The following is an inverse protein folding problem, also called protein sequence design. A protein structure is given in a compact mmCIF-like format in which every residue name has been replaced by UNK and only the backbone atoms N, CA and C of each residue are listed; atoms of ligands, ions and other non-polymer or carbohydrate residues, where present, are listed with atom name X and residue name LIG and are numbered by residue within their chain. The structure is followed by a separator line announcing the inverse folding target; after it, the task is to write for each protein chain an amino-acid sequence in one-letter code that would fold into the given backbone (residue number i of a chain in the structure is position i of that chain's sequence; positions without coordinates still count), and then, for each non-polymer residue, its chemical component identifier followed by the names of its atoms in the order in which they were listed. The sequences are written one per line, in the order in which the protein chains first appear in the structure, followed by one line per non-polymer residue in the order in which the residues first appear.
data_IF_262259519419
#
_entry.id   IF_262259519419
#
_cell.length_a   1.000
_cell.length_b   1.000
_cell.length_c   1.000
_cell.angle_alpha   90.00
_cell.angle_beta   90.00
_cell.angle_gamma   90.00
#
_symmetry.space_group_name_H-M   'P 1'
#
loop_
_entity.id
_entity.type
_entity.pdbx_description
1 polymer ?
#
# COMPACT_ATOMS: atom_id res chain seq x y z
N UNK A 1 23.60 -2.06 1.71
CA UNK A 1 23.27 -2.56 1.98
C UNK A 1 20.97 -2.43 1.69
N UNK A 2 20.97 -1.02 1.10
CA UNK A 2 19.56 -0.40 1.05
C UNK A 2 19.71 -1.06 -0.35
N UNK A 3 19.97 -0.86 -1.72
CA UNK A 3 20.01 -1.46 -2.52
C UNK A 3 19.97 -2.74 -2.40
N UNK A 4 20.38 -3.50 -2.08
CA UNK A 4 20.16 -4.83 -1.47
C UNK A 4 18.45 -5.60 -1.06
N UNK A 5 18.49 -5.20 0.26
CA UNK A 5 17.01 -4.68 1.09
C UNK A 5 15.96 -4.46 -0.27
N UNK A 6 16.13 -3.48 -1.08
CA UNK A 6 15.06 -3.02 -2.25
C UNK A 6 14.90 -4.27 -3.14
N UNK A 7 16.21 -4.36 -3.40
CA UNK A 7 16.37 -5.81 -4.44
C UNK A 7 15.55 -7.08 -4.32
N UNK A 8 15.97 -7.74 -2.73
CA UNK A 8 15.04 -9.07 -2.32
C UNK A 8 13.66 -8.32 -2.07
N UNK A 9 13.11 -6.91 -1.22
CA UNK A 9 11.66 -7.08 -1.64
C UNK A 9 10.92 -6.90 -3.03
N UNK A 10 11.61 -6.21 -3.72
CA UNK A 10 11.13 -5.86 -5.17
C UNK A 10 11.43 -7.46 -5.70
N UNK A 11 11.84 -8.16 -5.60
CA UNK A 11 12.17 -9.68 -6.21
C UNK A 11 11.71 -10.65 -6.09
N UNK A 12 11.82 -10.96 -4.38
CA UNK A 12 11.33 -11.91 -3.69
C UNK A 12 10.35 -11.35 -3.04
N UNK A 13 9.81 -10.08 -2.41
CA UNK A 13 8.72 -9.84 -0.94
C UNK A 13 7.49 -9.73 -1.66
N UNK A 14 7.33 -9.04 -3.10
CA UNK A 14 6.38 -8.66 -3.85
C UNK A 14 6.06 -9.46 -4.92
N UNK A 15 6.27 -10.36 -5.35
CA UNK A 15 5.94 -11.51 -6.31
C UNK A 15 5.57 -13.01 -5.15
N UNK A 16 6.13 -13.09 -4.55
CA UNK A 16 5.34 -13.64 -2.92
C UNK A 16 4.34 -13.31 -3.11
N UNK A 17 3.76 -12.67 -2.40
CA UNK A 17 2.32 -11.97 -2.13
C UNK A 17 1.39 -11.71 -2.95
N UNK A 18 1.77 -11.33 -4.46
CA UNK A 18 1.32 -11.40 -5.73
C UNK A 18 0.85 -12.81 -5.72
N UNK A 19 1.69 -13.44 -5.54
CA UNK A 19 1.89 -15.56 -5.48
C UNK A 19 0.30 -15.67 -4.72
N UNK A 20 0.53 -15.60 -3.77
CA UNK A 20 -0.08 -16.06 -2.18
C UNK A 20 -1.71 -15.66 -2.21
N UNK A 21 -1.91 -14.28 -2.81
CA UNK A 21 -3.08 -13.16 -2.97
C UNK A 21 -3.91 -13.56 -4.85
N UNK A 22 -3.17 -14.54 -5.45
CA UNK A 22 -3.75 -14.48 -6.76
C UNK A 22 -3.97 -16.46 -6.45
N UNK A 23 -3.17 -17.00 -6.06
CA UNK A 23 -3.71 -18.53 -5.73
C UNK A 23 -3.89 -18.87 -4.70
N UNK A 24 -3.67 -18.70 -3.66
CA UNK A 24 -4.19 -19.20 -2.18
C UNK A 24 -5.27 -18.78 -1.19
N UNK A 25 -5.97 -17.16 -2.01
CA UNK A 25 -7.12 -16.95 -1.67
C UNK A 25 -8.44 -17.25 -2.30
N UNK A 26 -8.55 -18.63 -2.32
CA UNK A 26 -9.75 -18.85 -3.47
C UNK A 26 -10.78 -19.18 -2.46
N UNK A 27 -10.36 -18.90 -1.09
CA UNK A 27 -11.49 -19.05 0.21
C UNK A 27 -11.71 -17.69 0.19
N UNK A 28 -11.39 -16.75 -0.31
CA UNK A 28 -11.55 -15.10 0.08
C UNK A 28 -12.67 -14.96 -0.94
N UNK A 29 -13.49 -14.18 -0.34
CA UNK A 29 -14.28 -12.97 -0.67
C UNK A 29 -13.92 -12.28 -2.14
N UNK A 30 -13.98 -12.23 -3.60
CA UNK A 30 -13.77 -11.74 -4.78
C UNK A 30 -13.58 -10.16 -3.97
N UNK A 31 -14.03 -9.64 -3.43
CA UNK A 31 -14.17 -7.96 -3.61
C UNK A 31 -12.90 -8.12 -2.66
N UNK A 32 -12.79 -8.52 -1.21
CA UNK A 32 -11.62 -8.38 -0.66
C UNK A 32 -9.98 -8.39 -1.60
N UNK A 33 -10.67 -9.57 -2.08
CA UNK A 33 -9.37 -10.07 -3.19
C UNK A 33 -8.71 -8.89 -3.95
N UNK A 34 -9.77 -8.16 -4.60
CA UNK A 34 -9.11 -7.32 -5.19
C UNK A 34 -9.14 -5.78 -4.31
N UNK A 35 -9.70 -5.82 -2.98
CA UNK A 35 -8.96 -4.70 -2.02
C UNK A 35 -7.00 -5.19 -2.36
N UNK A 36 -6.78 -6.29 -2.10
CA UNK A 36 -5.40 -6.86 -1.37
C UNK A 36 -4.68 -6.23 -2.54
N UNK A 37 -5.49 -6.82 -3.72
CA UNK A 37 -4.19 -6.90 -4.84
C UNK A 37 -4.32 -5.27 -5.33
N UNK A 38 -4.91 -4.12 -5.52
CA UNK A 38 -4.94 -2.92 -4.84
C UNK A 38 -3.85 -2.55 -4.36
N UNK A 39 -3.90 -2.55 -2.98
CA UNK A 39 -2.85 -2.56 -1.82
C UNK A 39 -1.57 -2.79 -2.19
N UNK A 40 -1.37 -3.99 -2.25
CA UNK A 40 -0.22 -4.62 -2.83
C UNK A 40 0.34 -4.02 -4.40
N UNK A 41 -0.03 -3.47 -5.21
CA UNK A 41 0.15 -2.75 -6.52
C UNK A 41 0.43 -1.41 -5.71
N UNK A 42 -0.42 -1.21 -5.06
CA UNK A 42 0.31 0.67 -4.68
C UNK A 42 1.57 0.74 -3.43
N UNK A 43 1.76 -0.47 -2.85
CA UNK A 43 2.64 -0.86 -2.26
C UNK A 43 3.85 -0.89 -3.18
N UNK A 44 3.82 -1.76 -3.83
CA UNK A 44 4.85 -1.97 -5.06
C UNK A 44 5.37 -0.86 -5.83
N UNK A 45 4.31 0.24 -6.38
CA UNK A 45 4.76 1.48 -6.74
C UNK A 45 5.14 2.34 -6.22
N UNK A 46 4.59 2.32 -4.63
CA UNK A 46 5.30 3.10 -3.67
C UNK A 46 7.03 2.77 -3.27
N UNK A 47 7.39 1.66 -3.14
CA UNK A 47 8.84 0.81 -2.76
C UNK A 47 9.36 1.82 -3.81
N UNK A 48 8.95 1.62 -5.47
CA UNK A 48 9.57 2.07 -6.78
C UNK A 48 9.83 3.61 -6.41
N UNK A 49 8.89 3.98 -6.18
CA UNK A 49 8.73 5.51 -6.34
C UNK A 49 9.47 6.17 -4.86
N UNK A 50 9.57 5.74 -4.08
CA UNK A 50 10.45 5.90 -2.47
C UNK A 50 11.61 5.29 -2.68
N UNK A 51 11.94 4.80 -3.11
CA UNK A 51 13.21 3.41 -2.72
C UNK A 51 14.06 4.09 -4.06
N UNK A 52 13.97 3.49 -5.24
CA UNK A 52 14.20 4.17 -6.14
C UNK A 52 14.91 5.16 -7.09
N UNK A 53 13.23 6.10 -7.22
CA UNK A 53 13.40 7.13 -7.89
C UNK A 53 13.75 8.35 -7.16
N UNK A 54 12.61 8.73 -6.07
CA UNK A 54 13.19 9.50 -5.24
C UNK A 54 13.13 9.50 -3.66
N UNK A 55 14.22 9.09 -3.57
CA UNK A 55 14.42 8.44 -2.20
C UNK A 55 14.71 9.76 -1.16
N UNK A 56 14.20 10.01 -0.16
CA UNK A 56 14.40 11.04 0.53
C UNK A 56 14.78 10.37 2.14
N UNK A 57 16.09 11.26 2.38
CA UNK A 57 16.78 10.42 3.41
C UNK A 57 17.07 11.86 4.40
N UNK A 58 15.69 11.73 5.85
CA UNK A 58 15.63 12.72 6.32
C UNK A 58 17.33 12.55 7.12
N UNK A 59 17.94 13.96 6.89
CA UNK A 59 19.31 14.60 7.56
C UNK A 59 18.99 14.42 9.42
N UNK A 60 19.14 13.25 10.04
CA UNK A 60 18.69 14.11 11.11
C UNK A 60 20.33 14.34 11.88
N UNK A 61 20.71 15.38 12.96
CA UNK A 61 19.47 16.11 13.33
C UNK A 61 18.90 16.83 12.76
N UNK A 62 19.15 17.67 11.95
CA UNK A 62 18.65 18.78 11.20
C UNK A 62 17.78 18.58 10.04
N UNK A 63 16.34 19.77 10.37
CA UNK A 63 15.32 19.69 10.02
C UNK A 63 15.60 19.86 8.04
N UNK A 64 16.26 18.77 7.51
CA UNK A 64 16.28 18.82 6.11
C UNK A 64 16.61 17.34 5.53
N UNK A 65 15.67 17.56 4.35
CA UNK A 65 15.74 16.22 3.54
C UNK A 65 16.91 15.58 2.35
N UNK A 66 17.54 15.21 2.11
CA UNK A 66 18.45 14.55 0.96
C UNK A 66 18.05 14.13 0.52
N UNK A 67 18.04 13.94 -1.05
CA UNK A 67 17.50 13.16 -2.00
C UNK A 67 17.98 12.38 -2.70
N UNK A 68 18.28 11.09 -2.79
CA UNK A 68 19.66 10.16 -3.57
C UNK A 68 18.93 9.20 -4.34
N UNK A 69 17.47 9.71 -4.79
CA UNK A 69 17.36 8.44 -5.74
C UNK A 69 17.34 8.82 -7.57
N UNK A 70 17.44 8.08 -8.46
CA UNK A 70 17.58 8.13 -9.42
C UNK A 70 17.03 9.63 -10.04
N UNK A 71 15.96 10.09 -9.58
CA UNK A 71 15.46 10.80 -10.38
C UNK A 71 15.44 12.85 -9.27
N UNK A 72 16.17 12.49 -8.76
CA UNK A 72 16.49 13.63 -7.35
C UNK A 72 17.18 14.59 -8.10
N UNK A 73 18.10 14.39 -9.04
CA UNK A 73 18.54 15.77 -9.66
C UNK A 73 17.77 16.69 -11.02
N UNK A 74 16.31 15.70 -11.42
CA UNK A 74 15.19 15.62 -12.46
C UNK A 74 14.62 17.09 -12.24
N UNK A 75 14.87 18.70 -12.24
CA UNK A 75 13.57 19.59 -11.76
C UNK A 75 12.14 19.69 -12.70
N UNK A 76 12.22 17.96 -13.03
CA UNK A 76 10.85 18.14 -13.84
C UNK A 76 9.37 17.65 -13.40
N UNK A 77 9.04 18.19 -11.74
CA UNK A 77 8.19 17.80 -10.95
C UNK A 77 8.38 18.98 -9.66
N UNK A 78 7.62 20.19 -9.71
CA UNK A 78 8.13 20.63 -8.58
C UNK A 78 7.56 20.70 -7.33
N UNK A 79 8.26 21.35 -6.13
CA UNK A 79 7.96 20.70 -4.91
C UNK A 79 6.51 20.67 -4.62
N UNK A 80 5.67 21.45 -4.60
CA UNK A 80 4.04 20.75 -4.27
C UNK A 80 3.51 19.99 -4.39
N UNK A 81 4.04 19.62 -6.07
CA UNK A 81 3.64 18.49 -6.58
C UNK A 81 4.31 17.23 -6.03
N UNK A 82 5.33 17.15 -5.39
CA UNK A 82 6.08 16.36 -4.63
C UNK A 82 5.16 15.81 -3.81
N UNK A 83 5.42 16.67 -2.51
CA UNK A 83 4.40 16.54 -1.26
C UNK A 83 2.96 15.98 -1.87
N UNK A 84 2.18 16.21 -2.93
CA UNK A 84 1.03 15.63 -2.63
C UNK A 84 0.80 14.65 -2.73
N UNK A 85 2.08 13.85 -3.88
CA UNK A 85 2.31 12.54 -4.53
C UNK A 85 2.72 11.57 -3.25
N UNK A 86 3.40 12.53 -2.63
CA UNK A 86 3.71 11.53 -1.29
C UNK A 86 2.88 11.62 0.03
N UNK A 87 2.04 12.49 -0.30
CA UNK A 87 0.84 12.46 0.82
C UNK A 87 -0.47 11.26 0.05
N UNK A 88 -0.08 11.42 -1.14
CA UNK A 88 -0.93 10.19 -1.84
C UNK A 88 -0.46 9.03 -1.42
N UNK A 89 0.37 8.69 -1.62
CA UNK A 89 0.55 7.09 -1.68
C UNK A 89 0.83 6.71 -0.15
N UNK A 90 0.90 7.82 1.23
CA UNK A 90 1.42 7.30 2.33
C UNK A 90 0.28 7.11 2.64
N UNK A 91 -0.97 8.27 3.19
CA UNK A 91 -2.03 8.09 3.29
C UNK A 91 -3.51 7.10 2.35
N UNK A 92 -2.81 7.13 1.06
CA UNK A 92 -3.50 6.37 0.57
C UNK A 92 -3.83 4.89 0.85
N UNK A 93 -2.58 4.11 1.17
CA UNK A 93 -1.92 2.90 1.41
C UNK A 93 -2.45 2.75 3.00
N UNK A 94 -2.11 3.86 3.71
CA UNK A 94 -2.73 3.69 5.08
C UNK A 94 -4.54 3.34 4.92
N UNK A 95 -5.12 4.34 4.38
CA UNK A 95 -7.05 4.01 4.64
C UNK A 95 -7.26 2.87 3.76
N UNK A 96 -6.53 1.87 2.80
CA UNK A 96 -7.01 1.00 2.26
C UNK A 96 -6.55 -0.29 3.16
N UNK A 97 -5.52 -0.18 3.97
CA UNK A 97 -5.06 -1.15 4.88
C UNK A 97 -6.10 -1.13 6.09
N UNK A 98 -7.06 0.26 6.59
CA UNK A 98 -7.32 0.15 7.67
C UNK A 98 -8.97 -0.36 7.26
N UNK A 99 -9.42 -0.08 5.61
CA UNK A 99 -10.40 -0.90 5.11
C UNK A 99 -10.50 -2.00 5.46
N UNK A 100 -9.43 -2.76 4.63
CA UNK A 100 -9.42 -4.17 4.60
C UNK A 100 -9.64 -4.64 5.96
N UNK A 101 -8.88 -4.50 6.86
CA UNK A 101 -9.13 -4.55 8.41
C UNK A 101 -9.80 -4.40 8.70
N UNK A 102 -10.88 -3.31 8.72
CA UNK A 102 -12.20 -3.62 9.14
C UNK A 102 -13.50 -4.11 8.50
N UNK A 103 -12.92 -4.50 7.13
CA UNK A 103 -13.73 -5.91 6.84
C UNK A 103 -13.33 -6.97 7.25
N UNK A 104 -12.02 -7.60 7.00
CA UNK A 104 -11.56 -8.67 8.05
C UNK A 104 -12.38 -9.02 9.21
N UNK A 105 -12.36 -8.32 10.25
CA UNK A 105 -13.02 -8.04 11.36
C UNK A 105 -14.71 -8.19 11.50
N UNK A 106 -15.21 -7.73 10.19
CA UNK A 106 -16.78 -7.99 10.18
C UNK A 106 -17.39 -9.37 9.77
N UNK A 107 -15.78 -10.11 9.39
CA UNK A 107 -16.28 -11.65 9.04
C UNK A 107 -16.36 -11.96 9.76
N UNK A 108 -15.66 -12.00 10.99
CA UNK A 108 -15.34 -12.88 12.19
C UNK A 108 -16.15 -12.08 13.55
N UNK A 109 -17.11 -11.53 13.34
CA UNK A 109 -18.08 -11.55 13.80
C UNK A 109 -19.36 -11.87 13.71
N UNK A 110 -20.16 -12.81 14.76
CA UNK A 110 -21.28 -13.40 14.36
C UNK A 110 -22.61 -12.53 14.82
N UNK A 111 -23.28 -12.48 13.66
CA UNK A 111 -24.93 -11.36 13.52
C UNK A 111 -24.78 -10.11 13.32
N UNK A 112 -25.63 -9.67 13.15
CA UNK A 112 -26.37 -8.09 12.76
C UNK A 112 -25.45 -6.95 13.27
N UNK A 113 -24.58 -6.70 12.87
CA UNK A 113 -24.08 -5.21 13.92
C UNK A 113 -24.59 -4.19 12.62
N UNK A 114 -24.82 -2.99 13.42
CA UNK A 114 -24.97 -1.49 12.99
C UNK A 114 -23.83 -0.88 12.34
N UNK A 115 -22.54 -1.35 12.48
CA UNK A 115 -21.30 -0.61 12.16
C UNK A 115 -21.07 -1.50 10.88
N UNK A 116 -21.93 -2.43 10.08
CA UNK A 116 -21.28 -3.26 8.77
C UNK A 116 -21.21 -2.60 8.03
N UNK A 117 -19.70 -2.60 7.29
CA UNK A 117 -19.36 -1.39 6.35
C UNK A 117 -20.01 -1.61 4.80
N UNK A 118 -20.58 -2.90 4.75
CA UNK A 118 -21.49 -3.01 3.38
C UNK A 118 -22.64 -3.84 3.60
N UNK A 119 -24.00 -2.97 3.09
CA UNK A 119 -25.09 -3.57 3.01
C UNK A 119 -24.84 -4.59 2.06
N UNK A 120 -24.45 -5.94 2.38
CA UNK A 120 -24.97 -6.77 1.36
C UNK A 120 -26.44 -7.48 1.81
N UNK A 121 -27.45 -6.61 1.60
CA UNK A 121 -28.90 -7.03 1.54
C UNK A 121 -28.94 -8.37 2.34
N UNK A 122 -29.06 -8.09 3.43
CA UNK A 122 -30.17 -9.19 4.00
C UNK A 122 -31.93 -9.50 3.19
N UNK A 123 -31.77 -10.15 2.51
CA UNK A 123 -32.72 -10.32 1.72
C UNK A 123 -32.74 -12.16 1.61
N UNK A 124 -32.63 -12.40 2.84
CA UNK A 124 -32.78 -14.03 3.25
C UNK A 124 -33.08 -14.02 4.27
N UNK A 125 -34.01 -13.88 4.88
CA UNK A 125 -35.14 -14.47 5.41
C UNK A 125 -36.14 -13.32 6.14
#
# INVERSE_FOLDING_TARGET
LMFAILAITLTVIHPLVFYVILKQSKSMNSEMRKGYLVLQTTQLLQDIFFSLLKQPYPLTPVPAVACMGICCGVEWIPAIKMFGIITIFLNGAGVMYIYLMLRMQQELIPGPSRLRISMRCCLYI
#
